data_IF_263527589063
#
_entry.id   IF_263527589063
#
_cell.length_a   1.000
_cell.length_b   1.000
_cell.length_c   1.000
_cell.angle_alpha   90.00
_cell.angle_beta   90.00
_cell.angle_gamma   90.00
#
_symmetry.space_group_name_H-M   'P 1'
#
loop_
_entity.id
_entity.type
_entity.pdbx_description
1 polymer ?
#
# COMPACT_ATOMS: atom_id res chain seq x y z
N UNK A 1 9.81 -3.51 -15.11
CA UNK A 1 9.61 -2.43 -13.82
C UNK A 1 10.70 -1.79 -13.85
N UNK A 2 10.46 -0.59 -13.46
CA UNK A 2 11.88 0.23 -13.23
C UNK A 2 12.31 0.58 -12.00
N UNK A 3 13.64 0.96 -11.77
CA UNK A 3 13.95 1.35 -10.61
C UNK A 3 12.71 2.53 -9.62
N UNK A 4 12.39 3.27 -10.68
CA UNK A 4 11.33 4.18 -10.52
C UNK A 4 10.19 3.87 -9.24
N UNK A 5 9.15 2.54 -10.20
CA UNK A 5 8.17 1.51 -9.85
C UNK A 5 8.82 1.31 -8.49
N UNK A 6 10.19 0.12 -8.15
CA UNK A 6 10.33 -0.10 -7.15
C UNK A 6 10.51 0.39 -5.81
N UNK A 7 11.17 1.84 -6.26
CA UNK A 7 11.28 2.50 -4.95
C UNK A 7 9.87 3.23 -4.24
N UNK A 8 9.07 3.02 -5.53
CA UNK A 8 7.59 3.66 -4.99
C UNK A 8 6.59 2.53 -4.47
N UNK A 9 6.90 1.02 -4.81
CA UNK A 9 6.64 -0.03 -3.61
C UNK A 9 7.32 0.06 -1.98
N UNK A 10 8.54 0.37 -2.18
CA UNK A 10 9.16 0.50 -0.78
C UNK A 10 8.90 1.33 -0.28
N UNK A 11 8.35 2.68 -0.86
CA UNK A 11 8.09 3.84 -0.03
C UNK A 11 6.59 3.36 0.44
N UNK A 12 5.55 2.87 -0.28
CA UNK A 12 4.34 2.00 -0.26
C UNK A 12 3.87 1.10 1.31
N UNK A 13 5.33 0.27 1.38
CA UNK A 13 5.30 -0.71 2.31
C UNK A 13 5.19 0.16 3.87
N UNK A 14 6.57 0.88 3.54
CA UNK A 14 7.12 1.76 4.74
C UNK A 14 6.10 2.13 5.31
N UNK A 15 5.33 3.36 4.53
CA UNK A 15 4.45 3.94 4.96
C UNK A 15 3.03 3.26 5.49
N UNK A 16 2.42 2.10 4.69
CA UNK A 16 1.64 1.18 5.89
C UNK A 16 1.91 0.11 6.12
N UNK A 17 2.67 -0.25 6.47
CA UNK A 17 3.37 -1.46 7.73
C UNK A 17 4.45 -0.58 8.40
N UNK A 18 5.06 0.18 8.31
CA UNK A 18 6.00 0.41 8.92
C UNK A 18 7.57 -0.03 9.29
N UNK A 19 7.64 -1.05 8.41
CA UNK A 19 8.86 -1.61 7.86
C UNK A 19 9.15 -2.17 6.00
N UNK A 20 10.23 -2.40 6.13
CA UNK A 20 10.85 -2.61 5.14
C UNK A 20 10.34 -3.76 4.49
N UNK A 21 10.32 -3.92 3.08
CA UNK A 21 9.54 -4.89 2.33
C UNK A 21 10.83 -6.23 2.07
N UNK A 22 10.29 -7.53 2.02
CA UNK A 22 10.89 -8.23 2.33
C UNK A 22 11.09 -8.84 1.12
N UNK A 23 12.05 -9.26 0.40
CA UNK A 23 12.58 -9.90 -1.14
C UNK A 23 11.22 -10.54 -2.05
N UNK A 24 10.56 -11.23 -1.24
CA UNK A 24 9.49 -12.30 -1.96
C UNK A 24 8.17 -11.10 -1.62
N UNK A 25 7.84 -10.25 -0.35
CA UNK A 25 6.77 -9.32 -1.11
C UNK A 25 7.07 -8.16 -1.94
N UNK A 26 8.28 -7.51 -1.79
CA UNK A 26 8.30 -6.66 -3.33
C UNK A 26 8.25 -7.23 -4.30
N UNK A 27 8.82 -9.06 -4.69
CA UNK A 27 8.51 -9.15 -6.04
C UNK A 27 7.18 -9.56 -6.40
N UNK A 28 6.28 -10.09 -5.40
CA UNK A 28 4.79 -10.32 -5.93
C UNK A 28 4.14 -8.88 -5.90
N UNK A 29 4.29 -7.68 -5.29
CA UNK A 29 4.02 -6.30 -5.66
C UNK A 29 4.31 -6.29 -6.90
N UNK A 30 5.58 -6.03 -7.09
CA UNK A 30 6.34 -5.77 -8.98
C UNK A 30 5.70 -6.56 -9.79
N UNK A 31 5.56 -8.37 -9.58
CA UNK A 31 4.61 -8.67 -10.31
C UNK A 31 2.96 -8.35 -10.77
N UNK A 32 2.17 -8.04 -9.61
CA UNK A 32 0.87 -7.15 -9.72
C UNK A 32 1.25 -5.77 -10.45
N UNK A 33 1.74 -5.11 -10.23
CA UNK A 33 2.05 -3.76 -11.00
C UNK A 33 2.17 -3.98 -12.34
N UNK A 34 3.22 -4.84 -12.73
CA UNK A 34 3.38 -5.23 -14.19
C UNK A 34 1.81 -5.81 -14.36
N UNK A 35 1.35 -6.89 -13.76
CA UNK A 35 0.02 -7.41 -14.36
C UNK A 35 -1.39 -6.11 -14.42
N UNK A 36 -1.40 -4.94 -13.76
CA UNK A 36 -1.77 -3.91 -14.34
C UNK A 36 -1.75 -3.25 -15.26
N UNK A 37 -0.09 -3.18 -15.41
CA UNK A 37 0.11 -1.96 -16.39
C UNK A 37 -0.34 -3.28 -17.51
N UNK A 38 0.28 -4.24 -18.13
CA UNK A 38 -0.13 -5.27 -18.97
C UNK A 38 -2.10 -5.23 -19.43
N UNK A 39 -2.58 -4.69 -18.56
CA UNK A 39 -4.06 -4.43 -18.79
C UNK A 39 -4.54 -3.70 -19.09
N UNK A 40 -3.30 -2.70 -19.65
CA UNK A 40 -3.59 -0.84 -19.80
C UNK A 40 -4.16 -0.17 -18.68
N UNK A 41 -3.90 -0.53 -17.58
CA UNK A 41 -3.63 0.71 -16.58
C UNK A 41 -2.72 1.44 -16.48
N UNK A 42 -3.29 2.40 -16.20
CA UNK A 42 -2.04 3.22 -15.74
C UNK A 42 -0.89 3.91 -14.44
N UNK A 43 -0.17 3.72 -14.87
CA UNK A 43 1.22 3.64 -13.56
C UNK A 43 -0.31 4.45 -12.31
N UNK A 44 -0.10 5.25 -12.32
CA UNK A 44 -0.83 6.26 -10.79
C UNK A 44 -2.48 5.28 -10.63
N UNK A 45 -3.47 4.72 -11.71
CA UNK A 45 -4.14 4.09 -11.05
C UNK A 45 -3.61 2.38 -10.30
N UNK A 46 -2.72 1.95 -11.14
CA UNK A 46 -2.35 0.75 -10.07
C UNK A 46 -1.88 1.02 -8.84
N UNK A 47 -1.12 2.02 -9.01
CA UNK A 47 -0.27 1.97 -7.53
C UNK A 47 -1.36 2.54 -6.85
N UNK A 48 -2.72 3.10 -6.45
CA UNK A 48 -3.70 3.27 -5.82
C UNK A 48 -4.47 2.12 -5.63
N UNK A 49 -4.43 1.02 -6.47
CA UNK A 49 -5.57 -0.71 -6.70
C UNK A 49 -4.18 -1.39 -5.28
N UNK A 50 -2.81 -0.74 -5.91
CA UNK A 50 -1.83 -1.27 -4.29
C UNK A 50 -1.84 -0.70 -3.36
N UNK A 51 -2.08 0.25 -3.24
CA UNK A 51 -2.11 1.06 -1.71
C UNK A 51 -3.60 0.54 -1.26
N UNK A 52 -4.71 0.27 -2.00
CA UNK A 52 -6.01 0.09 -1.29
C UNK A 52 -5.84 -1.21 -0.39
N UNK A 53 -4.73 -2.28 -1.30
CA UNK A 53 -4.77 -3.36 -0.71
C UNK A 53 -3.93 -3.69 0.41
N UNK A 54 -3.13 -2.62 0.51
CA UNK A 54 -1.75 -2.70 1.49
C UNK A 54 -2.50 -2.12 2.54
N UNK A 55 -3.89 -0.90 2.43
CA UNK A 55 -4.57 -0.93 3.60
C UNK A 55 -5.69 -2.17 4.41
N UNK A 56 -6.42 -2.50 2.94
CA UNK A 56 -7.24 -3.73 3.50
C UNK A 56 -5.99 -4.88 4.16
N UNK A 57 -4.48 -5.30 3.44
CA UNK A 57 -3.78 -6.18 4.36
C UNK A 57 -3.77 -5.01 6.23
N UNK A 58 -3.83 -4.03 6.25
CA UNK A 58 -2.96 -3.37 7.01
C UNK A 58 -3.78 -3.56 7.99
N UNK A 59 -5.17 -3.62 8.05
CA UNK A 59 -6.47 -3.50 8.53
C UNK A 59 -6.61 -5.25 9.20
N UNK A 60 -6.35 -6.26 8.23
CA UNK A 60 -6.26 -7.37 8.29
C UNK A 60 -5.36 -7.87 9.52
N UNK A 61 -4.68 -7.45 9.42
CA UNK A 61 -2.89 -8.02 10.43
C UNK A 61 -2.99 -6.69 11.65
N UNK A 62 -4.53 -6.28 11.86
CA UNK A 62 -4.43 -5.18 12.80
C UNK A 62 -3.33 -4.17 13.04
N UNK A 63 -2.43 -3.88 11.82
CA UNK A 63 -1.56 -2.65 12.28
C UNK A 63 -2.31 -1.47 12.67
N UNK A 64 -3.12 -1.16 11.42
CA UNK A 64 -4.30 -0.04 12.12
C UNK A 64 -5.71 -0.77 12.73
N UNK A 65 -6.26 0.25 13.56
CA UNK A 65 -7.35 -0.21 14.11
C UNK A 65 -8.49 0.62 12.94
N UNK A 66 -9.45 0.16 12.60
CA UNK A 66 -10.64 0.88 12.04
C UNK A 66 -11.09 2.06 13.02
N UNK A 67 -10.92 1.99 14.02
CA UNK A 67 -11.64 3.09 15.37
C UNK A 67 -10.49 4.06 15.14
N UNK A 68 -9.53 4.36 14.62
CA UNK A 68 -8.19 5.71 13.71
C UNK A 68 -8.79 6.46 13.02
N UNK A 69 -10.06 5.72 12.40
CA UNK A 69 -10.65 6.66 11.02
C UNK A 69 -11.20 7.28 11.74
N UNK A 70 -10.65 8.86 11.86
CA UNK A 70 -11.07 10.32 11.59
C UNK A 70 -12.14 10.46 13.06
N UNK A 71 -13.07 9.79 13.10
CA UNK A 71 -13.94 10.04 14.51
C UNK A 71 -13.23 9.75 16.03
N UNK A 72 -12.47 9.09 16.29
CA UNK A 72 -11.67 9.57 17.53
C UNK A 72 -10.73 11.37 18.07
N UNK A 73 -10.32 11.80 16.20
CA UNK A 73 -9.60 12.83 16.19
C UNK A 73 -11.27 14.09 16.25
N UNK A 74 -11.83 14.10 16.54
CA UNK A 74 -13.00 14.94 16.89
C UNK A 74 -13.79 15.09 18.06
N UNK A 75 -13.46 13.79 18.84
CA UNK A 75 -14.16 14.09 20.10
C UNK A 75 -13.09 14.51 21.68
N UNK A 76 -12.15 14.46 21.13
CA UNK A 76 -10.67 15.38 22.30
C UNK A 76 -10.79 17.14 22.23
N UNK A 77 -11.83 17.07 21.25
CA UNK A 77 -11.87 18.91 21.15
C UNK A 77 -13.21 19.00 21.46
N UNK A 78 -14.48 18.33 22.14
CA UNK A 78 -15.13 19.29 23.07
C UNK A 78 -15.27 18.55 24.16
#
# INVERSE_FOLDING_TARGET
>A
MTLAQRLKLIELYIGYFNRAPEQAGLDYWAGELAALLGRGVTEAQAYQSIADRFYDAGLQFGLYKADDSVESFIQQVY
#
